data_IF_819203274968
#
_entry.id   IF_819203274968
#
_cell.length_a   1.000
_cell.length_b   1.000
_cell.length_c   1.000
_cell.angle_alpha   90.00
_cell.angle_beta   90.00
_cell.angle_gamma   90.00
#
_symmetry.space_group_name_H-M   'P 1'
#
loop_
_entity.id
_entity.type
_entity.pdbx_description
1 polymer ?
#
# COMPACT_ATOMS: atom_id res chain seq x y z
N UNK A 1 -20.04 27.30 -47.05
CA UNK A 1 -21.39 26.54 -46.78
C UNK A 1 -20.46 25.44 -48.45
N UNK A 2 -20.18 24.58 -47.78
CA UNK A 2 -20.13 23.17 -47.62
C UNK A 2 -19.00 22.58 -47.44
N UNK A 3 -18.75 22.56 -46.03
CA UNK A 3 -17.65 22.01 -45.54
C UNK A 3 -18.21 21.76 -43.39
N UNK A 4 -19.52 22.61 -43.34
CA UNK A 4 -19.53 22.42 -41.96
C UNK A 4 -20.77 21.34 -41.49
N UNK A 5 -20.96 20.13 -42.19
CA UNK A 5 -22.08 19.32 -42.69
C UNK A 5 -21.67 17.99 -43.09
N UNK A 6 -20.54 17.32 -42.64
CA UNK A 6 -20.37 16.45 -42.46
C UNK A 6 -19.41 15.76 -41.50
N UNK A 7 -19.02 16.56 -40.29
CA UNK A 7 -18.49 16.55 -39.16
C UNK A 7 -19.56 16.07 -38.06
N UNK A 8 -20.84 15.91 -38.03
CA UNK A 8 -21.99 16.34 -37.53
C UNK A 8 -22.79 14.84 -37.23
N UNK A 9 -21.85 13.66 -38.49
CA UNK A 9 -22.93 12.80 -38.25
C UNK A 9 -22.47 11.37 -37.77
N UNK A 10 -21.57 11.44 -36.80
CA UNK A 10 -20.97 10.24 -35.71
C UNK A 10 -20.77 10.44 -34.11
N UNK A 11 -21.38 11.93 -34.02
CA UNK A 11 -21.60 11.60 -32.57
C UNK A 11 -23.29 11.37 -32.11
N UNK A 12 -23.70 10.15 -32.83
CA UNK A 12 -24.68 9.41 -32.18
C UNK A 12 -24.74 7.82 -32.26
N UNK A 13 -23.68 7.42 -31.69
CA UNK A 13 -23.86 5.88 -31.24
C UNK A 13 -22.65 5.25 -30.28
N UNK A 14 -22.50 6.42 -29.45
CA UNK A 14 -22.29 5.47 -28.11
C UNK A 14 -22.34 5.70 -26.75
N UNK A 15 -23.77 5.04 -26.99
CA UNK A 15 -24.29 4.51 -25.68
C UNK A 15 -25.08 3.21 -26.05
N UNK A 16 -24.65 1.87 -25.26
CA UNK A 16 -25.27 1.22 -24.76
C UNK A 16 -24.01 0.02 -25.64
N UNK A 17 -23.22 -0.23 -25.15
CA UNK A 17 -22.91 -1.79 -25.05
C UNK A 17 -21.77 -1.75 -23.44
N UNK A 18 -22.93 -2.03 -22.74
CA UNK A 18 -22.53 -3.07 -21.30
C UNK A 18 -22.33 -4.49 -21.56
N UNK A 19 -21.52 -5.04 -20.71
CA UNK A 19 -21.42 -6.66 -20.64
C UNK A 19 -20.40 -7.23 -21.68
N UNK A 20 -19.26 -6.84 -21.66
CA UNK A 20 -18.33 -8.44 -21.36
C UNK A 20 -17.90 -8.42 -20.35
N UNK A 21 -19.09 -9.38 -19.30
CA UNK A 21 -18.88 -10.15 -18.08
C UNK A 21 -17.85 -11.06 -18.23
N UNK A 22 -16.51 -10.92 -17.46
CA UNK A 22 -15.65 -12.15 -17.59
C UNK A 22 -16.49 -13.02 -17.00
N UNK A 23 -16.51 -14.58 -17.27
CA UNK A 23 -16.83 -15.68 -17.12
C UNK A 23 -15.87 -15.86 -15.48
N UNK A 24 -15.87 -15.41 -14.66
CA UNK A 24 -14.93 -15.48 -13.55
C UNK A 24 -15.90 -17.00 -12.72
N UNK A 25 -15.26 -17.93 -13.13
CA UNK A 25 -15.74 -19.03 -12.43
C UNK A 25 -16.47 -18.38 -11.12
N UNK A 26 -17.81 -18.22 -10.22
CA UNK A 26 -18.09 -18.33 -9.38
C UNK A 26 -17.42 -18.25 -8.03
N UNK A 27 -16.23 -17.62 -7.72
CA UNK A 27 -15.34 -17.29 -6.58
C UNK A 27 -15.74 -16.59 -5.87
N UNK A 28 -16.57 -16.38 -5.03
CA UNK A 28 -17.23 -15.25 -4.54
C UNK A 28 -16.83 -13.93 -4.58
N UNK A 29 -17.12 -12.62 -4.97
CA UNK A 29 -16.57 -11.40 -4.62
C UNK A 29 -15.55 -10.30 -3.94
N UNK A 30 -13.97 -10.67 -4.07
CA UNK A 30 -13.46 -10.01 -3.34
C UNK A 30 -12.64 -8.62 -4.04
N UNK A 31 -12.51 -7.84 -3.05
CA UNK A 31 -11.97 -6.39 -3.69
C UNK A 31 -10.44 -6.15 -3.26
N UNK A 32 -9.86 -5.71 -4.22
CA UNK A 32 -8.37 -6.19 -4.43
C UNK A 32 -7.78 -5.05 -3.51
N UNK A 33 -8.44 -3.74 -3.79
CA UNK A 33 -7.84 -2.59 -3.00
C UNK A 33 -8.42 -2.85 -1.70
N UNK A 34 -8.85 -3.15 -0.88
CA UNK A 34 -9.06 -3.80 0.11
C UNK A 34 -7.76 -4.78 0.99
N UNK A 35 -7.57 -5.09 -0.43
CA UNK A 35 -6.77 -6.20 0.77
C UNK A 35 -5.51 -5.18 0.34
N UNK A 36 -4.87 -4.91 -0.33
CA UNK A 36 -3.67 -3.94 -0.69
C UNK A 36 -3.78 -2.82 0.31
N UNK A 37 -4.51 -2.24 0.96
CA UNK A 37 -4.65 -1.47 1.84
C UNK A 37 -4.38 -2.47 3.23
N UNK A 38 -5.17 -3.64 3.43
CA UNK A 38 -4.55 -4.08 4.54
C UNK A 38 -3.55 -4.48 4.61
N UNK A 39 -2.68 -5.17 3.89
CA UNK A 39 -1.53 -5.45 3.76
C UNK A 39 -0.18 -4.22 3.82
N UNK A 40 -0.60 -3.40 3.72
CA UNK A 40 -0.08 -1.80 3.78
C UNK A 40 -0.39 -1.46 5.38
N UNK A 41 -1.02 -2.07 6.03
CA UNK A 41 -1.05 -1.96 7.58
C UNK A 41 -0.55 -3.05 8.48
N UNK A 42 -0.71 -4.31 7.71
CA UNK A 42 0.36 -5.21 8.41
C UNK A 42 1.92 -5.10 7.91
N UNK A 43 2.69 -4.54 7.15
CA UNK A 43 3.39 -4.41 6.68
C UNK A 43 4.13 -3.09 7.41
N UNK A 44 3.57 -1.79 7.76
CA UNK A 44 3.68 -0.60 8.41
C UNK A 44 3.51 -0.88 10.27
N UNK A 45 2.82 -2.11 10.81
CA UNK A 45 2.97 -2.29 11.85
C UNK A 45 3.47 -3.87 12.67
N UNK A 46 4.74 -3.56 13.62
CA UNK A 46 5.49 -4.31 13.87
C UNK A 46 4.69 -5.52 14.70
N UNK A 47 3.97 -6.43 13.96
CA UNK A 47 3.46 -7.91 14.95
C UNK A 47 3.96 -8.90 13.75
N UNK A 48 4.69 -10.08 14.69
CA UNK A 48 4.88 -11.34 13.93
C UNK A 48 3.55 -11.88 13.90
N UNK A 49 2.27 -11.80 14.46
CA UNK A 49 1.15 -12.22 14.42
C UNK A 49 0.05 -12.30 12.96
N UNK A 50 0.36 -10.98 12.46
CA UNK A 50 -0.58 -10.49 11.16
C UNK A 50 0.14 -11.02 10.18
N UNK A 51 1.40 -11.34 9.80
CA UNK A 51 2.12 -12.33 8.94
C UNK A 51 2.03 -12.98 8.67
N UNK A 52 1.68 -14.53 9.88
CA UNK A 52 1.28 -15.41 9.52
C UNK A 52 -0.35 -16.13 8.83
N UNK A 53 -1.35 -14.76 9.42
CA UNK A 53 -2.52 -14.76 9.88
C UNK A 53 -3.15 -14.64 8.43
N UNK A 54 -2.39 -12.79 7.95
CA UNK A 54 -3.26 -12.70 6.43
C UNK A 54 -2.79 -12.80 4.89
N UNK A 55 -2.98 -14.20 4.63
CA UNK A 55 -3.16 -14.61 3.39
C UNK A 55 -4.03 -14.65 2.71
N UNK A 56 -3.73 -14.74 1.20
CA UNK A 56 -4.89 -14.57 -0.04
C UNK A 56 -5.85 -13.84 0.71
N UNK A 57 -6.84 -13.47 0.03
CA UNK A 57 -8.29 -12.91 -0.20
C UNK A 57 -8.89 -11.93 1.16
N UNK A 58 -8.93 -11.02 1.90
CA UNK A 58 -9.57 -10.81 3.18
C UNK A 58 -10.56 -11.51 3.29
N UNK A 59 -11.80 -11.33 2.26
CA UNK A 59 -12.96 -11.39 2.26
C UNK A 59 -13.37 -12.82 1.15
N UNK A 60 -13.79 -13.89 1.27
CA UNK A 60 -14.20 -14.93 0.52
C UNK A 60 -15.88 -15.24 1.09
N UNK A 61 -16.60 -15.48 0.30
CA UNK A 61 -18.33 -15.99 0.05
C UNK A 61 -18.76 -15.58 1.72
N UNK A 62 -18.70 -14.01 2.35
CA UNK A 62 -19.17 -13.34 3.14
C UNK A 62 -18.09 -14.05 4.18
N UNK A 63 -17.30 -14.54 4.49
CA UNK A 63 -16.31 -14.72 5.27
C UNK A 63 -15.02 -14.43 5.28
N UNK A 64 -14.34 -14.23 6.99
CA UNK A 64 -12.70 -14.04 6.64
C UNK A 64 -12.09 -15.12 6.78
N UNK A 65 -10.59 -15.20 6.24
CA UNK A 65 -10.05 -16.06 7.06
C UNK A 65 -9.03 -15.39 8.13
N UNK A 66 -9.10 -13.88 7.99
CA UNK A 66 -7.85 -13.24 8.29
C UNK A 66 -8.23 -12.64 9.79
N UNK A 67 -7.48 -13.17 10.73
CA UNK A 67 -7.84 -12.91 11.93
C UNK A 67 -8.23 -11.08 12.24
N UNK A 68 -9.20 -10.93 12.77
CA UNK A 68 -9.84 -9.58 13.26
C UNK A 68 -10.67 -9.13 12.28
N UNK A 69 -10.69 -9.75 10.89
CA UNK A 69 -11.50 -9.57 9.56
C UNK A 69 -13.25 -9.61 9.87
N UNK A 70 -13.99 -8.67 9.64
CA UNK A 70 -15.31 -9.42 9.37
C UNK A 70 -15.73 -8.93 7.88
N UNK A 71 -16.46 -9.96 7.39
CA UNK A 71 -16.84 -9.54 5.95
C UNK A 71 -18.12 -8.98 5.66
N UNK A 72 -18.79 -8.20 5.05
CA UNK A 72 -20.15 -8.39 3.83
C UNK A 72 -20.21 -8.11 2.72
N UNK A 73 -21.19 -9.12 1.83
CA UNK A 73 -21.10 -9.12 0.64
C UNK A 73 -19.69 -9.50 -0.09
N UNK A 74 -18.53 -9.54 0.38
CA UNK A 74 -17.51 -9.56 0.14
C UNK A 74 -16.46 -8.43 0.40
N UNK A 75 -17.51 -7.92 1.03
CA UNK A 75 -16.14 -6.39 1.59
C UNK A 75 -15.95 -6.73 2.99
N UNK A 76 -14.75 -6.12 3.23
CA UNK A 76 -14.31 -5.91 4.69
C UNK A 76 -15.33 -4.44 5.73
N UNK A 77 -16.10 -4.95 6.46
CA UNK A 77 -16.55 -4.18 7.24
C UNK A 77 -16.29 -4.19 8.67
N UNK A 78 -15.03 -5.34 9.45
CA UNK A 78 -14.74 -5.02 11.00
C UNK A 78 -13.39 -5.31 10.52
N UNK A 79 -12.53 -4.00 11.19
CA UNK A 79 -11.11 -4.69 11.27
C UNK A 79 -10.69 -4.29 13.19
N UNK A 80 -10.90 -5.80 13.57
CA UNK A 80 -11.25 -5.74 14.90
C UNK A 80 -9.25 -6.18 15.19
N UNK A 81 -8.35 -5.55 16.29
CA UNK A 81 -7.04 -6.04 15.90
C UNK A 81 -6.37 -5.40 17.79
N UNK A 82 -7.33 -5.81 18.61
CA UNK A 82 -7.34 -5.63 19.93
C UNK A 82 -6.34 -6.92 20.54
N UNK A 83 -4.96 -6.11 21.04
CA UNK A 83 -4.22 -6.37 22.20
C UNK A 83 -3.17 -7.53 21.32
N UNK A 84 -3.19 -7.65 20.21
CA UNK A 84 -2.01 -8.40 19.20
C UNK A 84 -0.84 -7.26 19.05
N UNK A 85 -0.38 -6.68 20.26
CA UNK A 85 1.32 -6.07 20.22
C UNK A 85 1.62 -5.28 19.09
N UNK A 86 0.89 -4.55 18.52
CA UNK A 86 0.79 -3.87 17.32
C UNK A 86 2.06 -2.54 17.95
N UNK A 87 2.89 -2.47 16.90
CA UNK A 87 3.64 -1.62 17.40
C UNK A 87 4.09 -0.70 15.64
N UNK A 88 4.62 0.70 16.02
CA UNK A 88 4.55 1.47 15.36
C UNK A 88 3.00 2.59 14.60
N UNK A 89 3.45 3.01 13.77
CA UNK A 89 2.30 4.08 13.28
C UNK A 89 1.54 3.32 12.25
N UNK A 90 0.23 4.14 12.15
CA UNK A 90 -0.38 3.73 10.71
C UNK A 90 0.03 4.48 9.67
N UNK A 91 -0.45 3.83 8.45
CA UNK A 91 -0.08 4.31 7.31
C UNK A 91 -1.54 5.46 7.45
N UNK A 92 -1.01 6.70 7.02
CA UNK A 92 -1.97 7.93 6.52
C UNK A 92 -2.79 7.38 5.96
N UNK A 93 -3.29 6.39 4.97
CA UNK A 93 -4.46 6.28 3.94
C UNK A 93 -4.83 4.77 3.62
N UNK A 94 -4.24 4.21 4.68
CA UNK A 94 -4.92 2.63 4.39
C UNK A 94 -6.55 2.82 4.75
N UNK A 95 -6.87 3.54 5.17
CA UNK A 95 -8.38 3.25 5.46
C UNK A 95 -9.55 3.98 4.09
N UNK A 96 -8.91 4.27 3.29
CA UNK A 96 -9.45 4.81 2.37
C UNK A 96 -9.97 4.11 1.18
N UNK A 97 -9.74 2.86 0.96
CA UNK A 97 -10.15 1.79 0.46
C UNK A 97 -11.04 0.96 0.96
N UNK A 98 -11.48 0.63 2.99
CA UNK A 98 -12.63 0.28 2.90
C UNK A 98 -13.61 0.74 3.53
N UNK A 99 -14.27 1.56 2.35
CA UNK A 99 -15.36 2.48 2.79
C UNK A 99 -16.86 2.40 3.01
N UNK A 100 -16.81 0.34 3.54
CA UNK A 100 -18.11 -0.18 3.90
C UNK A 100 -17.79 -0.64 5.69
N UNK A 101 -16.64 -0.17 5.82
CA UNK A 101 -16.27 -0.50 7.41
C UNK A 101 -17.07 0.06 8.67
N UNK A 102 -17.88 -0.45 9.72
CA UNK A 102 -18.71 -0.21 10.36
C UNK A 102 -18.12 -0.13 11.74
N UNK A 103 -16.53 -0.92 11.88
CA UNK A 103 -15.92 -1.55 12.81
C UNK A 103 -14.75 -1.25 12.79
N UNK A 104 -14.21 -0.31 14.01
CA UNK A 104 -12.47 0.16 13.35
C UNK A 104 -11.74 -0.16 14.99
N UNK A 105 -11.35 -1.24 15.75
CA UNK A 105 -10.79 -1.59 16.72
C UNK A 105 -9.27 -1.83 16.91
N UNK A 106 -8.29 -1.56 17.44
CA UNK A 106 -7.36 -1.49 17.79
C UNK A 106 -6.76 -1.07 19.09
N UNK A 107 -7.49 -1.59 20.47
CA UNK A 107 -7.33 -1.71 21.36
C UNK A 107 -6.18 -1.53 21.76
N UNK A 108 -5.49 -1.51 23.34
CA UNK A 108 -4.66 -2.21 23.72
C UNK A 108 -3.93 -2.69 22.99
N UNK A 109 -2.79 -1.96 22.19
CA UNK A 109 -1.92 -2.28 21.27
C UNK A 109 -0.47 -0.80 21.76
N UNK A 110 0.60 -0.73 21.26
CA UNK A 110 1.62 0.27 21.32
C UNK A 110 1.67 1.31 20.28
N UNK A 111 0.83 1.56 19.31
CA UNK A 111 0.43 1.77 17.97
C UNK A 111 1.34 3.40 18.34
N UNK A 112 1.77 4.21 17.86
CA UNK A 112 1.90 5.70 18.03
C UNK A 112 1.64 6.40 16.97
N UNK A 113 2.37 7.74 16.64
CA UNK A 113 2.00 9.14 15.70
C UNK A 113 0.33 9.06 15.66
N UNK A 114 -0.25 10.02 15.02
CA UNK A 114 -1.51 10.59 14.63
C UNK A 114 -2.98 9.01 14.77
N UNK A 115 -4.00 9.68 15.43
CA UNK A 115 -5.26 9.38 14.72
C UNK A 115 -5.12 9.19 13.82
N UNK A 116 -6.04 8.17 12.82
CA UNK A 116 -6.01 7.95 11.29
C UNK A 116 -7.31 8.70 10.73
N UNK A 117 -7.13 8.93 9.76
CA UNK A 117 -8.20 9.78 8.91
C UNK A 117 -9.47 8.69 8.67
N UNK A 118 -10.89 8.93 9.23
CA UNK A 118 -11.77 8.65 9.23
C UNK A 118 -13.04 9.06 8.19
N UNK A 119 -12.77 10.22 7.71
CA UNK A 119 -13.69 10.85 7.13
C UNK A 119 -14.61 10.57 6.28
N UNK A 120 -13.81 9.47 5.70
CA UNK A 120 -14.38 8.69 4.08
C UNK A 120 -15.65 7.29 4.54
N UNK A 121 -15.64 7.24 5.83
CA UNK A 121 -15.89 5.94 6.47
C UNK A 121 -17.41 6.25 7.19
N UNK A 122 -18.41 6.63 5.99
CA UNK A 122 -19.56 7.64 6.38
C UNK A 122 -20.90 5.79 7.36
N UNK A 123 -20.40 4.88 6.93
CA UNK A 123 -20.98 3.64 7.39
C UNK A 123 -20.25 3.37 8.82
N UNK A 124 -19.24 4.05 9.20
CA UNK A 124 -18.40 3.58 10.59
C UNK A 124 -19.15 4.16 12.03
N UNK A 125 -19.26 2.80 12.21
CA UNK A 125 -20.28 3.13 13.82
C UNK A 125 -19.57 2.58 15.32
N UNK A 126 -18.50 2.42 14.90
CA UNK A 126 -17.65 2.01 16.56
C UNK A 126 -16.39 2.22 16.09
N UNK A 127 -15.50 3.22 16.77
CA UNK A 127 -14.25 3.73 16.85
C UNK A 127 -13.57 3.02 18.25
N UNK A 128 -12.74 2.06 18.25
CA UNK A 128 -11.69 1.68 19.60
C UNK A 128 -10.65 1.80 19.58
N UNK A 129 -9.71 2.93 20.02
CA UNK A 129 -8.12 2.92 19.59
C UNK A 129 -8.01 3.69 20.89
N UNK A 130 -8.58 3.25 22.36
CA UNK A 130 -8.15 3.20 23.26
C UNK A 130 -6.65 2.29 24.04
N UNK A 131 -6.05 3.13 25.02
CA UNK A 131 -4.66 2.09 25.79
C UNK A 131 -3.67 2.02 24.43
N UNK A 132 -3.27 3.12 23.23
CA UNK A 132 -2.17 2.49 22.59
C UNK A 132 -1.45 3.87 22.96
N UNK A 133 -0.15 4.43 22.15
CA UNK A 133 0.67 5.54 22.52
C UNK A 133 -0.01 6.97 20.93
N UNK A 134 -0.97 6.88 20.70
CA UNK A 134 -1.06 7.76 19.89
C UNK A 134 -1.20 9.26 20.40
N UNK A 135 -0.50 10.19 19.36
CA UNK A 135 -0.45 12.14 19.99
C UNK A 135 -1.08 12.11 18.63
N UNK A 136 -1.03 13.63 18.81
CA UNK A 136 -2.02 14.85 17.97
C UNK A 136 -3.47 15.26 17.88
N UNK A 137 -3.90 15.54 17.22
CA UNK A 137 -5.07 15.72 17.59
C UNK A 137 -6.18 15.19 17.25
N UNK A 138 -7.18 15.20 18.19
CA UNK A 138 -8.74 14.32 17.55
C UNK A 138 -9.01 15.06 15.97
N UNK A 139 -8.91 14.31 15.01
CA UNK A 139 -9.38 14.92 13.73
C UNK A 139 -10.69 15.65 13.92
N UNK A 140 -11.03 16.82 13.22
CA UNK A 140 -12.24 17.41 13.28
C UNK A 140 -13.56 16.74 12.41
N UNK A 141 -12.68 15.70 10.96
CA UNK A 141 -13.50 15.35 10.24
C UNK A 141 -14.54 13.56 11.08
N UNK A 142 -13.96 13.45 12.51
CA UNK A 142 -14.68 12.97 12.75
C UNK A 142 -16.14 13.20 13.46
N UNK A 143 -16.22 14.50 13.42
CA UNK A 143 -17.94 14.97 13.27
C UNK A 143 -18.49 14.87 12.32
N UNK A 144 -18.00 14.84 10.90
CA UNK A 144 -18.63 14.19 9.89
C UNK A 144 -19.40 12.64 10.09
N UNK A 145 -18.95 11.75 10.95
CA UNK A 145 -19.51 10.82 10.96
C UNK A 145 -20.68 10.64 11.37
N UNK A 146 -22.03 10.51 10.60
CA UNK A 146 -23.26 10.71 11.25
C UNK A 146 -23.76 9.56 11.58
N UNK A 147 -22.78 7.97 11.20
CA UNK A 147 -23.43 6.66 12.05
C UNK A 147 -22.65 5.98 13.16
N UNK A 148 -21.88 7.25 13.95
CA UNK A 148 -20.81 6.70 14.95
C UNK A 148 -21.76 6.68 16.06
N UNK A 149 -21.53 5.37 16.54
CA UNK A 149 -22.08 5.02 17.87
C UNK A 149 -21.57 5.42 19.34
N UNK A 150 -19.89 4.97 19.17
CA UNK A 150 -19.01 4.45 20.12
C UNK A 150 -18.09 4.98 19.62
N UNK A 151 -16.89 5.92 20.14
CA UNK A 151 -15.96 6.36 20.05
C UNK A 151 -15.00 6.24 21.20
N UNK A 152 -14.09 5.79 21.19
CA UNK A 152 -13.18 5.55 22.57
C UNK A 152 -11.71 5.61 22.15
N UNK A 153 -11.20 6.59 23.07
CA UNK A 153 -9.86 7.36 22.66
C UNK A 153 -9.00 7.19 24.09
N UNK A 154 -9.54 6.61 24.73
CA UNK A 154 -9.00 7.12 25.94
C UNK A 154 -7.66 6.32 26.82
N UNK A 155 -6.90 6.68 27.73
CA UNK A 155 -5.34 5.96 27.69
C UNK A 155 -4.40 6.08 26.68
N UNK A 156 -4.35 7.22 25.81
CA UNK A 156 -3.07 7.78 24.95
C UNK A 156 -2.73 9.01 25.35
N UNK A 157 -2.04 9.54 24.66
CA UNK A 157 -1.01 11.32 24.20
C UNK A 157 -1.80 11.95 23.51
N UNK A 158 -2.91 11.90 22.76
CA UNK A 158 -3.83 13.05 22.20
C UNK A 158 -3.91 14.18 22.74
N UNK A 159 -3.73 15.16 22.06
CA UNK A 159 -3.68 16.55 22.59
C UNK A 159 -4.68 17.44 21.54
N UNK A 160 -4.41 19.51 22.03
CA UNK A 160 -5.29 19.97 21.68
C UNK A 160 -7.00 20.27 21.60
N UNK A 161 -8.10 20.48 21.36
CA UNK A 161 -9.02 20.44 21.54
C UNK A 161 -10.42 19.24 21.33
N UNK A 162 -10.82 19.21 21.70
CA UNK A 162 -12.20 18.33 21.30
C UNK A 162 -12.90 18.59 20.74
N UNK A 163 -13.02 17.94 19.16
CA UNK A 163 -14.30 18.31 18.58
C UNK A 163 -15.42 18.61 18.65
N UNK A 164 -16.07 19.55 18.15
CA UNK A 164 -17.71 19.53 18.89
C UNK A 164 -18.97 18.32 18.06
N UNK A 165 -18.38 17.30 18.43
CA UNK A 165 -19.26 16.15 18.30
C UNK A 165 -20.41 16.46 18.72
N UNK A 166 -21.47 16.50 17.77
CA UNK A 166 -23.14 16.37 17.92
C UNK A 166 -23.75 15.20 17.40
N UNK A 167 -23.47 14.18 17.19
CA UNK A 167 -24.04 12.94 16.43
C UNK A 167 -24.84 12.50 17.46
N UNK A 168 -26.45 12.44 16.79
CA UNK A 168 -27.13 12.22 17.72
C UNK A 168 -27.48 10.81 18.02
N UNK A 169 -26.55 9.87 17.05
CA UNK A 169 -26.52 8.45 17.32
C UNK A 169 -25.18 8.03 18.61
N UNK A 170 -24.61 8.78 18.56
CA UNK A 170 -23.42 8.60 19.72
C UNK A 170 -24.01 8.49 21.34
N UNK A 171 -23.73 7.02 21.41
CA UNK A 171 -24.07 6.51 22.76
C UNK A 171 -23.24 6.41 23.88
N UNK A 172 -21.80 6.25 23.25
CA UNK A 172 -20.41 6.14 24.23
C UNK A 172 -19.73 7.30 23.57
N UNK A 173 -18.87 7.77 24.40
CA UNK A 173 -17.78 8.45 24.24
C UNK A 173 -16.68 8.69 25.77
N UNK A 174 -15.63 8.44 25.34
CA UNK A 174 -14.58 8.65 26.50
C UNK A 174 -13.13 8.55 25.57
N UNK A 175 -12.46 10.23 25.89
CA UNK A 175 -11.45 10.75 25.57
C UNK A 175 -10.45 11.15 27.24
N UNK A 176 -10.96 9.98 28.08
CA UNK A 176 -10.35 10.43 29.49
C UNK A 176 -8.82 9.82 29.23
N UNK A 177 -7.86 9.78 30.40
CA UNK A 177 -6.39 10.17 30.42
C UNK A 177 -5.40 10.17 29.23
N UNK A 178 -5.67 11.41 28.52
CA UNK A 178 -4.94 12.03 27.69
C UNK A 178 -4.26 13.54 27.66
N UNK A 179 -4.27 14.41 26.64
CA UNK A 179 -2.99 15.43 27.20
C UNK A 179 -4.21 16.87 26.60
N UNK A 180 -4.95 16.56 26.62
CA UNK A 180 -6.38 17.15 25.71
C UNK A 180 -6.08 18.80 26.25
N UNK A 181 -6.82 19.68 25.75
CA UNK A 181 -6.72 21.40 26.28
C UNK A 181 -7.95 21.94 25.79
N UNK A 182 -8.57 22.81 26.30
CA UNK A 182 -9.56 24.21 26.22
C UNK A 182 -10.86 23.35 26.78
N UNK A 183 -11.51 24.46 26.58
CA UNK A 183 -13.03 24.47 26.54
C UNK A 183 -13.88 22.70 25.78
N UNK A 184 -14.42 21.89 26.92
CA UNK A 184 -15.46 21.29 26.35
C UNK A 184 -16.57 21.79 25.65
N UNK A 185 -16.68 21.21 24.55
CA UNK A 185 -17.35 21.77 23.25
C UNK A 185 -18.81 21.89 24.26
N UNK A 186 -19.60 22.40 23.83
CA UNK A 186 -20.90 22.88 24.95
C UNK A 186 -22.30 22.33 23.55
N UNK A 187 -22.28 20.88 22.82
CA UNK A 187 -23.02 21.00 22.12
C UNK A 187 -23.91 19.54 23.20
N UNK A 188 -25.46 19.32 22.52
CA UNK A 188 -25.90 19.01 23.43
C UNK A 188 -25.81 17.26 23.27
N UNK A 189 -24.65 16.82 22.82
CA UNK A 189 -24.75 15.46 22.80
C UNK A 189 -23.33 15.38 24.02
N UNK A 190 -22.31 16.08 23.76
CA UNK A 190 -21.37 15.77 24.57
C UNK A 190 -21.74 15.78 26.06
N UNK A 191 -22.79 16.96 26.32
CA UNK A 191 -22.86 17.68 27.69
C UNK A 191 -24.03 16.25 28.61
N UNK A 192 -24.17 15.01 27.37
CA UNK A 192 -24.90 13.51 28.08
C UNK A 192 -23.93 12.70 28.48
N UNK A 193 -22.67 12.87 28.54
CA UNK A 193 -21.42 11.83 28.76
C UNK A 193 -21.21 12.51 30.34
N UNK A 194 -21.10 11.35 30.72
CA UNK A 194 -20.62 11.48 32.63
C UNK A 194 -19.34 12.08 32.36
N UNK A 195 -18.65 12.97 33.33
CA UNK A 195 -17.42 13.42 33.70
C UNK A 195 -16.31 12.24 33.64
N UNK A 196 -16.47 11.17 33.82
CA UNK A 196 -15.30 10.04 34.12
C UNK A 196 -14.97 10.15 32.54
N UNK A 197 -15.48 10.41 31.30
CA UNK A 197 -15.18 10.49 30.03
C UNK A 197 -14.13 11.54 29.51
N UNK A 198 -13.90 12.49 30.48
CA UNK A 198 -13.35 13.60 30.38
C UNK A 198 -12.07 14.20 31.14
N UNK A 199 -12.10 13.38 32.05
CA UNK A 199 -11.40 13.27 33.26
C UNK A 199 -9.42 13.12 33.05
N UNK A 200 -8.48 13.36 33.76
CA UNK A 200 -7.34 13.03 33.26
C UNK A 200 -6.82 13.46 32.38
N UNK A 201 -6.99 14.46 31.90
CA UNK A 201 -6.83 15.54 30.61
C UNK A 201 -6.62 17.31 32.12
N UNK A 202 -5.47 17.64 31.80
CA UNK A 202 -5.08 18.65 33.29
C UNK A 202 -5.43 19.88 32.38
N UNK A 203 -6.00 19.79 30.88
CA UNK A 203 -6.06 21.22 30.23
C UNK A 203 -7.75 21.74 30.14
N UNK A 204 -8.45 20.54 30.02
CA UNK A 204 -9.71 20.55 29.91
C UNK A 204 -10.51 21.45 31.15
N UNK A 205 -11.43 22.17 29.91
CA UNK A 205 -12.59 22.91 31.63
C UNK A 205 -13.74 23.19 30.70
N UNK A 206 -14.53 23.28 31.89
CA UNK A 206 -16.09 23.67 31.30
C UNK A 206 -16.45 22.55 31.95
N UNK A 207 -18.13 22.48 31.22
CA UNK A 207 -18.87 21.51 31.35
C UNK A 207 -18.81 20.36 30.46
N UNK A 208 -19.29 18.96 31.01
CA UNK A 208 -19.03 18.73 32.30
C UNK A 208 -18.28 18.49 33.19
N UNK A 209 -17.07 18.82 33.69
CA UNK A 209 -16.00 18.58 34.24
C UNK A 209 -16.06 19.84 35.93
N UNK A 210 -17.25 20.96 35.33
CA UNK A 210 -17.46 21.67 36.52
C UNK A 210 -15.82 22.62 36.40
N UNK A 211 -14.79 22.23 35.78
CA UNK A 211 -13.75 23.10 35.77
C UNK A 211 -13.96 24.49 35.72
N UNK A 212 -13.60 25.76 35.68
CA UNK A 212 -13.77 26.92 35.43
C UNK A 212 -12.41 27.04 33.91
N UNK A 213 -12.96 27.55 32.65
CA UNK A 213 -12.33 27.93 32.03
C UNK A 213 -10.97 29.32 31.93
N UNK A 214 -10.35 29.30 31.88
CA UNK A 214 -9.57 30.21 31.75
C UNK A 214 -10.10 31.88 31.34
N UNK A 215 -10.72 32.68 31.56
CA UNK A 215 -10.90 33.63 30.78
C UNK A 215 -9.79 34.67 30.01
N UNK A 216 -10.64 34.57 28.59
CA UNK A 216 -9.04 35.33 27.94
C UNK A 216 -8.85 36.55 28.77
N UNK A 217 -7.38 37.27 28.66
CA UNK A 217 -7.07 38.46 29.44
C UNK A 217 -7.54 39.51 28.53
N UNK A 218 -8.66 40.62 29.35
CA UNK A 218 -9.39 41.50 28.53
C UNK A 218 -8.17 41.93 27.68
N UNK A 219 -8.70 42.58 26.33
CA UNK A 219 -7.85 43.23 25.25
C UNK A 219 -7.36 44.50 26.19
N UNK A 220 -6.11 44.66 26.38
CA UNK A 220 -5.28 45.44 26.91
C UNK A 220 -5.26 46.63 25.60
N UNK A 221 -5.90 47.83 26.21
CA UNK A 221 -5.38 48.91 25.10
C UNK A 221 -4.07 48.99 24.91
N UNK A 222 -4.23 48.55 23.18
CA UNK A 222 -2.56 48.69 22.69
C UNK A 222 -1.98 49.98 22.75
N UNK A 223 -0.66 49.94 22.64
CA UNK A 223 0.16 51.42 22.89
C UNK A 223 0.18 51.37 21.21
N UNK A 224 0.11 52.86 21.24
CA UNK A 224 0.34 53.57 20.12
C UNK A 224 1.75 54.00 19.92
N UNK A 225 2.44 52.73 19.43
CA UNK A 225 4.02 53.12 18.90
C UNK A 225 3.72 54.29 17.86
N UNK A 226 3.91 54.99 18.17
CA UNK A 226 4.11 56.47 17.44
C UNK A 226 6.38 56.17 16.84
N UNK A 227 6.43 55.34 16.10
CA UNK A 227 7.42 54.48 15.38
C UNK A 227 7.97 56.55 14.41
N UNK A 228 9.20 56.72 14.77
CA UNK A 228 9.91 57.77 13.88
C UNK A 228 10.44 57.16 12.71
N UNK A 229 9.94 57.60 11.52
CA UNK A 229 10.46 57.42 10.68
C UNK A 229 12.12 57.85 10.35
N UNK A 230 13.09 56.63 10.70
CA UNK A 230 14.75 56.77 10.25
C UNK A 230 14.43 56.04 8.66
N UNK A 231 14.97 57.05 7.41
CA UNK A 231 15.48 56.61 6.58
C UNK A 231 16.43 55.83 6.39
N UNK A 232 15.99 54.31 6.39
CA UNK A 232 16.72 53.52 5.49
C UNK A 232 17.08 53.58 4.08
N UNK A 233 18.59 53.86 3.69
CA UNK A 233 18.48 54.37 2.22
C UNK A 233 18.41 52.90 1.42
N UNK A 234 18.05 52.78 0.12
CA UNK A 234 17.25 52.42 -1.25
C UNK A 234 18.67 51.44 -1.84
N UNK A 235 19.61 51.05 -1.05
CA UNK A 235 20.67 49.90 -1.24
C UNK A 235 20.81 48.86 -1.13
N UNK A 236 20.27 48.26 0.27
CA UNK A 236 20.13 46.99 0.59
C UNK A 236 19.16 46.30 0.08
N UNK A 237 17.92 46.69 -0.16
CA UNK A 237 16.90 45.87 -1.17
C UNK A 237 17.26 45.15 -2.25
N UNK A 238 18.31 45.60 -3.16
CA UNK A 238 18.56 45.21 -4.43
C UNK A 238 19.52 44.13 -4.18
N UNK A 239 20.72 43.80 -3.42
CA UNK A 239 21.41 43.13 -3.32
C UNK A 239 20.61 41.80 -2.97
N UNK A 240 19.61 41.86 -2.05
CA UNK A 240 18.84 40.96 -1.02
C UNK A 240 17.98 39.83 -2.22
N UNK A 241 17.18 40.89 -3.15
CA UNK A 241 16.61 40.35 -4.72
C UNK A 241 17.04 39.71 -5.33
N UNK A 242 18.72 40.47 -5.79
CA UNK A 242 19.80 39.53 -6.73
C UNK A 242 19.86 38.45 -5.99
N UNK A 243 20.45 38.46 -4.50
CA UNK A 243 20.84 36.83 -4.17
C UNK A 243 20.04 35.98 -3.95
N UNK A 244 18.47 36.61 -3.86
CA UNK A 244 17.92 35.53 -3.88
C UNK A 244 17.32 35.00 -5.38
N UNK A 245 17.54 35.11 -6.02
CA UNK A 245 17.65 35.02 -7.48
C UNK A 245 19.10 34.26 -8.28
N UNK A 246 19.79 34.92 -7.92
CA UNK A 246 21.34 34.13 -8.49
C UNK A 246 21.76 33.00 -7.71
N UNK A 247 20.89 33.11 -6.56
CA UNK A 247 21.67 31.30 -5.86
C UNK A 247 20.57 30.28 -6.53
N UNK A 248 19.21 30.38 -6.66
CA UNK A 248 17.95 29.06 -7.27
C UNK A 248 19.08 29.25 -8.42
N UNK A 249 19.46 30.23 -9.82
CA UNK A 249 20.18 30.14 -11.07
C UNK A 249 20.92 29.11 -10.96
N UNK A 250 22.31 29.39 -10.37
CA UNK A 250 23.08 28.64 -9.46
C UNK A 250 22.95 27.68 -9.75
N UNK A 251 22.56 27.24 -8.68
CA UNK A 251 21.52 25.74 -7.98
C UNK A 251 21.14 24.96 -9.17
N UNK A 252 20.12 25.55 -10.38
CA UNK A 252 19.68 25.16 -11.66
C UNK A 252 20.80 25.06 -12.33
N UNK A 253 21.99 25.67 -12.51
CA UNK A 253 22.85 25.53 -13.63
C UNK A 253 23.98 24.45 -13.09
N UNK A 254 23.99 24.03 -11.78
CA UNK A 254 24.68 23.24 -11.66
C UNK A 254 24.07 21.75 -11.83
N UNK A 255 22.75 21.75 -11.31
CA UNK A 255 21.84 20.67 -12.04
C UNK A 255 21.66 20.05 -13.18
N UNK A 256 21.57 21.36 -14.19
CA UNK A 256 21.41 21.23 -15.65
C UNK A 256 23.10 20.75 -16.07
N UNK A 257 23.90 21.52 -15.61
CA UNK A 257 25.31 20.79 -15.95
C UNK A 257 25.49 19.15 -15.24
N UNK A 258 25.37 19.21 -14.43
CA UNK A 258 25.31 17.43 -13.86
C UNK A 258 24.05 16.92 -15.05
N UNK A 259 23.25 16.83 -15.23
CA UNK A 259 22.24 16.40 -15.72
C UNK A 259 22.76 15.98 -17.23
N UNK A 260 23.48 17.14 -17.99
CA UNK A 260 23.87 17.23 -19.28
C UNK A 260 25.38 16.67 -19.29
N UNK A 261 25.80 16.43 -18.02
CA UNK A 261 27.31 15.47 -17.70
C UNK A 261 26.70 14.09 -17.46
N UNK A 262 25.77 13.95 -16.86
CA UNK A 262 24.95 12.21 -16.94
C UNK A 262 24.48 11.82 -18.38
N UNK A 263 23.95 12.54 -18.64
CA UNK A 263 23.38 12.49 -20.18
C UNK A 263 25.07 12.45 -21.18
N UNK A 264 25.59 12.86 -20.91
CA UNK A 264 27.21 12.55 -21.98
C UNK A 264 27.23 11.73 -21.22
N UNK A 265 27.64 10.69 -20.22
CA UNK A 265 28.44 9.95 -19.64
C UNK A 265 27.29 8.26 -20.29
N UNK A 266 26.25 8.64 -20.55
CA UNK A 266 25.07 7.69 -21.44
C UNK A 266 25.06 7.75 -22.61
N UNK A 267 25.29 9.02 -23.56
CA UNK A 267 25.60 9.19 -24.68
C UNK A 267 26.87 7.68 -25.51
N UNK A 268 27.91 8.65 -24.42
CA UNK A 268 29.44 7.90 -24.25
C UNK A 268 29.47 6.13 -24.14
N UNK A 269 28.22 5.24 -23.47
CA UNK A 269 27.99 4.13 -22.95
C UNK A 269 27.19 3.06 -24.33
N UNK A 270 25.99 4.44 -25.09
CA UNK A 270 25.32 3.93 -25.60
C UNK A 270 26.34 4.21 -27.37
N UNK A 271 27.00 5.07 -27.31
CA UNK A 271 27.85 5.19 -28.63
C UNK A 271 29.28 3.91 -28.18
N UNK A 272 29.83 3.52 -27.33
CA UNK A 272 30.31 2.51 -26.99
C UNK A 272 29.86 0.89 -27.34
N UNK A 273 28.20 0.82 -27.35
CA UNK A 273 28.01 -0.51 -27.55
C UNK A 273 27.76 -0.22 -29.17
N UNK A 274 27.33 0.74 -29.57
CA UNK A 274 27.16 0.79 -31.40
C UNK A 274 28.62 0.15 -31.85
N UNK A 275 29.84 1.19 -31.67
CA UNK A 275 31.00 0.42 -31.90
C UNK A 275 31.40 -1.22 -31.92
N UNK A 276 30.78 -1.86 -30.94
CA UNK A 276 30.56 -3.19 -30.58
C UNK A 276 29.61 -4.18 -31.21
N UNK A 277 28.45 -3.68 -31.57
CA UNK A 277 27.65 -4.38 -32.29
C UNK A 277 27.86 -4.67 -34.06
N UNK A 278 29.54 -3.55 -34.57
CA UNK A 278 29.27 -3.57 -35.53
C UNK A 278 30.62 -4.46 -36.34
N UNK A 279 30.71 -5.80 -35.51
CA UNK A 279 31.46 -6.88 -36.23
C UNK A 279 30.88 -8.28 -35.29
N UNK A 280 29.46 -8.47 -35.68
CA UNK A 280 28.95 -9.64 -35.57
C UNK A 280 27.40 -9.95 -36.34
N UNK A 281 27.72 -9.15 -37.75
CA UNK A 281 26.55 -8.54 -38.47
C UNK A 281 26.86 -8.67 -39.91
N UNK A 282 26.86 -9.96 -40.53
CA UNK A 282 27.11 -10.13 -41.60
C UNK A 282 26.21 -11.37 -41.91
N UNK A 283 25.18 -12.25 -41.68
CA UNK A 283 24.33 -13.42 -42.81
C UNK A 283 22.95 -12.91 -42.54
N UNK A 284 22.48 -13.30 -43.69
CA UNK A 284 20.99 -13.17 -44.15
C UNK A 284 19.63 -12.23 -44.02
N UNK A 285 19.96 -11.26 -44.41
CA UNK A 285 18.51 -10.95 -45.18
C UNK A 285 18.11 -11.83 -46.53
N UNK A 286 16.77 -12.22 -46.67
CA UNK A 286 15.95 -12.90 -47.81
C UNK A 286 14.96 -14.03 -46.85
N UNK A 287 14.02 -14.29 -46.91
CA UNK A 287 13.11 -13.32 -48.10
C UNK A 287 11.66 -13.96 -47.36
N UNK A 288 10.76 -12.32 -47.78
CA UNK A 288 9.44 -11.97 -47.03
C UNK A 288 8.36 -13.37 -46.91
N UNK A 289 7.58 -13.37 -46.23
CA UNK A 289 5.87 -13.43 -46.40
C UNK A 289 4.93 -13.96 -47.44
N UNK A 290 4.72 -15.37 -46.64
CA UNK A 290 3.33 -15.48 -46.92
C UNK A 290 2.78 -16.96 -47.32
N UNK A 291 1.73 -17.16 -46.18
CA UNK A 291 0.48 -17.99 -46.20
C UNK A 291 -0.38 -18.53 -45.10
N UNK A 292 -1.31 -18.37 -45.28
CA UNK A 292 -2.56 -18.97 -44.39
C UNK A 292 -2.73 -20.09 -45.33
N UNK A 293 -2.67 -20.94 -44.47
CA UNK A 293 -3.74 -22.29 -44.67
C UNK A 293 -2.99 -23.75 -44.16
N UNK A 294 -4.13 -24.40 -43.38
CA UNK A 294 -4.13 -25.66 -42.89
C UNK A 294 -3.23 -26.66 -42.84
N UNK A 295 -3.25 -27.08 -41.46
CA UNK A 295 -2.83 -28.83 -41.88
C UNK A 295 -1.55 -29.33 -42.17
N UNK A 296 -0.63 -29.62 -41.36
CA UNK A 296 0.10 -31.06 -41.31
C UNK A 296 0.35 -31.17 -40.09
N UNK A 297 0.45 -32.34 -38.71
CA UNK A 297 1.07 -32.72 -38.23
C UNK A 297 2.59 -33.46 -38.52
N UNK A 298 3.45 -33.06 -37.88
CA UNK A 298 4.16 -33.81 -38.21
C UNK A 298 5.15 -33.12 -36.06
N UNK A 299 5.56 -34.22 -35.66
CA UNK A 299 5.69 -34.45 -34.65
C UNK A 299 7.00 -34.09 -33.97
N UNK A 300 7.50 -32.77 -33.56
CA UNK A 300 9.06 -32.22 -32.79
C UNK A 300 8.90 -32.34 -31.27
N UNK A 301 9.50 -33.04 -30.21
CA UNK A 301 9.39 -33.39 -29.30
C UNK A 301 10.06 -32.44 -28.25
N UNK A 302 10.82 -31.39 -29.04
CA UNK A 302 11.42 -30.22 -28.13
C UNK A 302 10.32 -28.86 -27.61
N UNK A 303 9.17 -28.58 -28.52
CA UNK A 303 8.61 -27.61 -28.28
C UNK A 303 7.51 -27.47 -27.16
N UNK A 304 7.98 -28.07 -26.23
CA UNK A 304 6.97 -27.90 -24.81
C UNK A 304 7.48 -27.53 -23.66
N UNK A 305 8.36 -26.26 -23.60
CA UNK A 305 9.22 -26.20 -22.13
C UNK A 305 8.46 -24.89 -21.66
N UNK A 306 7.07 -24.99 -21.44
CA UNK A 306 6.68 -23.67 -20.78
C UNK A 306 6.66 -23.96 -19.34
N UNK A 307 6.72 -22.94 -18.73
CA UNK A 307 6.21 -22.78 -16.95
C UNK A 307 5.00 -23.20 -16.69
N UNK A 308 5.25 -24.43 -16.08
CA UNK A 308 4.45 -25.16 -15.55
C UNK A 308 3.12 -24.60 -14.30
N UNK A 309 2.41 -23.92 -14.58
CA UNK A 309 1.58 -23.41 -13.19
C UNK A 309 0.66 -24.18 -12.18
N UNK A 310 0.40 -24.79 -11.15
CA UNK A 310 -0.82 -25.31 -10.35
C UNK A 310 -1.74 -24.89 -10.18
N UNK A 311 -1.81 -23.24 -11.20
CA UNK A 311 -3.27 -23.02 -10.74
C UNK A 311 -3.16 -21.90 -12.37
N UNK A 312 -4.32 -22.66 -12.75
CA UNK A 312 -4.56 -22.55 -14.47
C UNK A 312 -5.16 -20.97 -14.77
N UNK A 313 -5.19 -20.67 -13.91
CA UNK A 313 -5.96 -19.33 -13.38
C UNK A 313 -5.09 -17.87 -13.63
N UNK A 314 -3.71 -17.99 -13.96
CA UNK A 314 -2.99 -16.59 -13.69
C UNK A 314 -1.49 -17.21 -14.10
N UNK A 315 -0.97 -16.89 -15.23
CA UNK A 315 0.61 -16.95 -15.68
C UNK A 315 0.51 -15.58 -15.19
N UNK A 316 1.09 -14.64 -14.20
CA UNK A 316 1.85 -13.59 -13.85
C UNK A 316 2.82 -12.87 -14.60
N UNK A 317 3.13 -13.99 -15.29
CA UNK A 317 4.65 -13.89 -15.87
C UNK A 317 4.88 -15.33 -17.12
N UNK A 318 5.75 -15.14 -18.32
CA UNK A 318 6.40 -16.53 -18.63
C UNK A 318 7.50 -16.24 -18.51
N UNK A 319 8.01 -17.68 -19.27
CA UNK A 319 9.47 -18.26 -18.85
C UNK A 319 10.93 -17.19 -19.44
N UNK A 320 10.33 -16.14 -20.35
CA UNK A 320 11.06 -15.15 -20.87
C UNK A 320 10.88 -13.70 -19.98
N UNK A 321 9.97 -13.70 -19.68
CA UNK A 321 9.97 -12.48 -18.30
C UNK A 321 10.58 -13.27 -17.22
N UNK A 322 11.01 -14.54 -16.68
CA UNK A 322 11.62 -15.08 -15.53
C UNK A 322 13.42 -14.65 -15.71
N UNK A 323 13.16 -15.35 -16.96
CA UNK A 323 14.72 -15.07 -17.63
C UNK A 323 15.35 -13.75 -17.97
N UNK A 324 14.82 -12.84 -18.11
CA UNK A 324 15.03 -11.24 -18.39
C UNK A 324 15.18 -10.57 -16.72
N UNK A 325 14.37 -11.43 -15.69
CA UNK A 325 14.67 -10.80 -14.08
C UNK A 325 15.79 -10.33 -13.93
N UNK A 326 15.54 -9.19 -12.78
CA UNK A 326 17.04 -9.29 -12.04
C UNK A 326 17.11 -10.66 -11.05
N UNK A 327 18.20 -11.07 -10.85
CA UNK A 327 18.25 -11.71 -10.03
C UNK A 327 18.92 -12.07 -8.99
N UNK A 328 19.25 -11.88 -7.44
CA UNK A 328 20.19 -12.26 -6.86
C UNK A 328 20.26 -13.39 -5.99
N UNK A 329 21.61 -13.69 -5.35
CA UNK A 329 21.34 -15.54 -4.43
C UNK A 329 21.26 -15.07 -3.05
N UNK A 330 19.62 -16.07 -2.86
CA UNK A 330 19.63 -16.00 -1.25
C UNK A 330 20.27 -16.68 -0.77
N UNK A 331 20.32 -18.03 -1.67
CA UNK A 331 20.92 -19.03 -0.80
C UNK A 331 21.51 -20.46 -1.24
N UNK A 332 22.81 -21.10 -1.71
CA UNK A 332 23.04 -21.96 -1.96
C UNK A 332 23.41 -22.98 -0.91
N UNK A 333 22.62 -24.64 -1.79
CA UNK A 333 22.77 -25.66 -1.10
C UNK A 333 23.22 -26.65 -2.01
N UNK A 334 23.86 -27.90 -1.25
CA UNK A 334 24.15 -28.80 -1.84
C UNK A 334 23.76 -29.50 -3.32
N UNK A 335 22.26 -29.38 -3.37
CA UNK A 335 21.23 -30.22 -4.26
C UNK A 335 20.76 -28.68 -5.24
N UNK A 336 20.98 -27.25 -4.56
CA UNK A 336 20.20 -26.60 -5.31
C UNK A 336 20.93 -24.95 -5.12
N UNK A 337 20.43 -24.08 -6.07
CA UNK A 337 20.29 -22.44 -5.54
C UNK A 337 19.40 -21.67 -5.65
N UNK A 338 18.81 -20.71 -4.63
CA UNK A 338 17.74 -20.19 -4.45
C UNK A 338 18.04 -18.67 -4.53
N UNK A 339 17.52 -18.00 -5.69
CA UNK A 339 17.70 -17.04 -6.47
C UNK A 339 16.65 -15.89 -5.78
N UNK A 340 16.37 -14.63 -5.38
CA UNK A 340 15.34 -13.62 -5.51
C UNK A 340 15.44 -13.36 -6.80
N UNK A 341 14.19 -13.52 -7.56
CA UNK A 341 13.79 -12.80 -8.96
C UNK A 341 13.18 -12.03 -8.94
N UNK A 342 13.81 -10.52 -9.34
CA UNK A 342 12.89 -9.37 -9.59
C UNK A 342 12.29 -8.86 -10.85
N UNK A 343 10.96 -9.56 -11.12
CA UNK A 343 10.47 -9.27 -12.50
C UNK A 343 10.52 -7.78 -13.13
N UNK A 344 10.42 -7.25 -14.57
CA UNK A 344 10.23 -6.03 -15.35
C UNK A 344 8.46 -5.51 -14.38
N UNK A 345 7.61 -6.63 -14.22
CA UNK A 345 6.51 -5.96 -13.90
C UNK A 345 6.84 -5.63 -12.45
N UNK A 346 7.42 -5.77 -11.11
CA UNK A 346 7.72 -5.51 -10.14
C UNK A 346 6.78 -6.45 -9.30
N UNK A 347 6.88 -7.74 -10.31
CA UNK A 347 6.45 -9.23 -9.02
C UNK A 347 8.12 -9.91 -8.92
N UNK A 348 7.99 -9.79 -7.11
CA UNK A 348 9.52 -10.60 -6.76
C UNK A 348 8.89 -12.24 -6.57
N UNK A 349 9.88 -13.16 -7.20
CA UNK A 349 9.15 -14.57 -6.71
C UNK A 349 10.59 -15.09 -6.68
N UNK A 350 10.83 -16.60 -5.70
CA UNK A 350 11.62 -17.04 -5.34
C UNK A 350 12.18 -18.28 -6.44
N UNK A 351 13.22 -18.58 -6.84
CA UNK A 351 13.48 -19.30 -7.83
C UNK A 351 14.59 -19.96 -7.79
N UNK A 352 14.08 -21.26 -7.66
CA UNK A 352 15.27 -22.50 -6.90
C UNK A 352 15.69 -23.06 -8.31
N UNK A 353 17.04 -23.01 -8.48
CA UNK A 353 17.59 -24.05 -9.70
C UNK A 353 18.62 -25.15 -9.01
N UNK A 354 17.53 -26.15 -9.11
CA UNK A 354 18.66 -27.61 -8.87
C UNK A 354 19.58 -27.85 -9.85
N UNK A 355 20.68 -28.42 -9.12
CA UNK A 355 21.82 -28.63 -9.30
C UNK A 355 22.44 -29.43 -10.12
N UNK A 356 22.03 -30.82 -9.63
CA UNK A 356 22.40 -32.06 -10.14
C UNK A 356 21.06 -32.94 -10.64
N UNK A 357 21.29 -32.93 -12.00
CA UNK A 357 20.08 -33.56 -12.93
C UNK A 357 20.18 -34.78 -13.00
N UNK A 358 21.27 -35.61 -12.75
CA UNK A 358 21.77 -36.61 -13.22
C UNK A 358 20.63 -38.02 -12.64
N UNK A 359 20.23 -37.75 -11.03
CA UNK A 359 19.59 -38.81 -10.15
C UNK A 359 17.85 -38.40 -10.40
N UNK A 360 17.66 -37.34 -11.50
CA UNK A 360 16.00 -37.42 -11.40
C UNK A 360 15.91 -37.12 -12.96
N UNK A 361 14.83 -38.20 -13.10
CA UNK A 361 14.02 -37.80 -14.41
C UNK A 361 13.01 -36.92 -14.80
N UNK A 362 12.87 -36.42 -15.83
CA UNK A 362 12.04 -35.42 -16.23
C UNK A 362 10.63 -35.69 -15.69
N UNK A 363 9.90 -37.55 -15.95
CA UNK A 363 9.30 -37.65 -14.86
C UNK A 363 8.78 -37.59 -13.83
N UNK A 364 9.90 -37.88 -13.28
CA UNK A 364 9.62 -38.65 -11.77
C UNK A 364 9.92 -36.78 -11.17
N UNK A 365 10.36 -35.87 -11.64
CA UNK A 365 10.00 -33.94 -11.53
C UNK A 365 8.53 -33.71 -11.19
N UNK A 366 8.10 -33.92 -12.49
CA UNK A 366 7.09 -33.32 -13.04
C UNK A 366 5.91 -34.20 -11.81
N UNK A 367 6.35 -35.75 -11.44
CA UNK A 367 5.01 -36.47 -10.77
C UNK A 367 5.41 -35.40 -9.22
N UNK A 368 6.25 -35.50 -8.44
CA UNK A 368 7.03 -34.94 -7.49
C UNK A 368 6.22 -33.57 -7.41
N UNK A 369 6.57 -32.43 -8.09
CA UNK A 369 6.36 -31.09 -8.45
C UNK A 369 4.53 -31.18 -8.40
N UNK A 370 4.15 -32.40 -9.13
CA UNK A 370 2.18 -32.64 -8.80
C UNK A 370 1.98 -32.72 -7.55
N UNK A 371 2.51 -33.03 -6.91
CA UNK A 371 2.46 -33.86 -5.29
C UNK A 371 2.46 -32.78 -4.70
N UNK A 372 3.76 -31.81 -4.81
CA UNK A 372 4.66 -30.53 -4.15
C UNK A 372 3.29 -29.36 -3.86
N UNK A 373 2.92 -29.34 -5.32
CA UNK A 373 2.04 -27.80 -5.88
C UNK A 373 0.63 -28.42 -5.24
N UNK A 374 0.41 -29.27 -4.81
CA UNK A 374 -1.15 -29.31 -4.14
C UNK A 374 -1.28 -29.29 -2.65
N UNK A 375 0.07 -29.09 -2.41
CA UNK A 375 0.34 -29.29 -0.98
C UNK A 375 0.00 -27.22 -0.41
N UNK A 376 -1.06 -27.47 0.63
CA UNK A 376 -1.20 -25.93 0.87
C UNK A 376 -1.24 -26.17 2.91
N UNK A 377 -0.14 -25.68 3.44
CA UNK A 377 -0.15 -25.69 4.98
C UNK A 377 0.27 -24.30 5.52
N UNK A 378 -0.18 -23.87 6.45
CA UNK A 378 0.51 -22.93 7.27
C UNK A 378 2.08 -22.16 7.27
N UNK A 379 3.15 -23.35 7.65
CA UNK A 379 4.01 -23.19 7.67
C UNK A 379 5.00 -23.74 6.48
N UNK A 380 4.21 -23.53 5.19
CA UNK A 380 4.93 -24.02 3.54
C UNK A 380 4.71 -23.25 3.08
N UNK A 381 5.86 -22.84 2.21
CA UNK A 381 5.96 -21.81 1.15
C UNK A 381 5.14 -22.34 -0.09
N UNK A 382 4.17 -21.80 -0.87
CA UNK A 382 3.53 -22.04 -1.46
C UNK A 382 4.40 -22.11 -2.94
N UNK A 383 4.42 -23.17 -4.02
CA UNK A 383 4.92 -23.17 -5.19
C UNK A 383 3.66 -22.47 -6.04
N UNK A 384 4.51 -21.86 -7.14
CA UNK A 384 3.67 -21.09 -7.72
C UNK A 384 3.74 -21.70 -8.96
N UNK A 385 4.77 -22.16 -9.70
CA UNK A 385 5.00 -22.93 -11.06
C UNK A 385 6.40 -23.42 -10.30
N UNK A 386 6.82 -24.32 -12.00
CA UNK A 386 7.76 -24.86 -12.22
C UNK A 386 7.92 -25.28 -13.37
N UNK A 387 9.37 -25.02 -13.83
CA UNK A 387 10.45 -25.24 -15.37
C UNK A 387 11.34 -26.69 -14.93
N UNK A 388 10.74 -27.55 -16.49
CA UNK A 388 11.28 -28.61 -16.56
C UNK A 388 11.93 -28.63 -18.09
N UNK A 389 13.30 -29.03 -18.00
CA UNK A 389 13.42 -29.22 -19.30
C UNK A 389 14.56 -29.83 -19.46
N UNK A 390 15.44 -30.94 -20.08
CA UNK A 390 16.60 -31.62 -20.68
C UNK A 390 17.87 -31.05 -19.36
N UNK A 391 17.47 -29.29 -19.55
CA UNK A 391 19.20 -28.93 -19.44
C UNK A 391 18.60 -28.15 -18.10
N UNK A 392 17.58 -28.21 -17.16
CA UNK A 392 17.22 -27.16 -16.24
C UNK A 392 16.18 -27.74 -15.66
N UNK A 393 15.73 -27.77 -14.08
CA UNK A 393 14.90 -27.66 -13.31
C UNK A 393 14.65 -26.53 -12.53
N UNK A 394 13.37 -25.70 -12.40
CA UNK A 394 13.46 -24.77 -11.61
C UNK A 394 12.08 -24.89 -10.86
N UNK A 395 12.03 -24.71 -9.71
CA UNK A 395 10.82 -24.57 -8.81
C UNK A 395 10.73 -23.01 -8.39
N UNK A 396 9.42 -22.37 -8.60
CA UNK A 396 9.30 -20.82 -8.43
C UNK A 396 8.25 -21.26 -7.36
N UNK A 397 8.64 -20.19 -5.79
CA UNK A 397 7.68 -19.67 -5.07
C UNK A 397 7.69 -18.37 -4.79
N UNK A 398 6.45 -18.36 -3.96
CA UNK A 398 6.18 -16.72 -3.62
C UNK A 398 7.49 -16.44 -2.86
N UNK A 399 8.08 -15.18 -3.25
CA UNK A 399 9.01 -14.46 -2.36
C UNK A 399 8.56 -14.25 -0.51
N UNK A 400 9.15 -14.62 0.25
CA UNK A 400 8.63 -14.17 1.77
C UNK A 400 9.65 -13.08 1.94
N UNK A 401 9.30 -11.97 2.08
CA UNK A 401 10.54 -10.93 2.56
C UNK A 401 10.91 -11.60 4.22
N UNK A 402 12.27 -11.23 4.36
CA UNK A 402 12.37 -11.19 5.81
C UNK A 402 12.17 -12.77 6.51
N UNK A 403 12.07 -13.49 6.14
CA UNK A 403 12.32 -14.98 6.80
C UNK A 403 13.59 -15.47 5.55
N UNK A 404 14.94 -15.40 6.92
CA UNK A 404 15.89 -16.59 6.50
C UNK A 404 15.80 -16.92 7.96
N UNK A 405 16.81 -18.71 8.14
CA UNK A 405 16.36 -19.25 8.93
C UNK A 405 17.37 -18.85 9.99
N UNK A 406 18.54 -18.05 9.10
CA UNK A 406 19.86 -17.99 9.93
C UNK A 406 19.50 -16.54 10.80
N UNK A 407 18.86 -15.40 10.81
CA UNK A 407 18.07 -14.49 11.58
C UNK A 407 17.19 -14.78 12.57
N UNK A 408 16.87 -16.08 12.25
CA UNK A 408 15.71 -16.64 13.42
C UNK A 408 16.66 -17.39 14.28
N UNK A 409 17.54 -17.91 13.76
CA UNK A 409 18.13 -18.61 14.68
C UNK A 409 19.43 -18.42 15.77
N UNK A 410 20.15 -16.52 14.88
CA UNK A 410 21.21 -16.44 15.32
C UNK A 410 20.66 -14.82 15.28
#
# INVERSE_FOLDING_TARGET
MNLALKLVSLLSCITTWSSVLALIPIIGRYYPNEQAALWQLRDSVGSSNLYSNWTGPPCMNNQSRWGGIACSNGHVVHLVLDGIRLMGSLPPAFLNNLTLLTKLSMRNNSISGPLPNLGNLVGLEYVFLSRNLFTGSIPFDYVQLQSLKEIELQENYLQGKIPPFDQQSLIAFNVSYNSLEGPIPQTDVLRGFPESSYLHNSGLCGNPIKMPCPVPPAPSPSPSHSGKKSSFETRDLVFIIAVSVLVPCLVIFVFLWYYKRRHRKETAKNSAILYFNEELGETAIELETKKMNASQRALDPERTAELEFFEKSIPAFDLDDLLRASAEVLGKGKLSTTYKASLESGLVVSVKRVKDMNGLSNKEFIQQMQLLGKLRHENLVQIISFYNSNQEKLIIYEFVPSANLFELLH
#
